data_IF_324599838586
#
_entry.id   IF_324599838586
#
_cell.length_a   1.000
_cell.length_b   1.000
_cell.length_c   1.000
_cell.angle_alpha   90.00
_cell.angle_beta   90.00
_cell.angle_gamma   90.00
#
_symmetry.space_group_name_H-M   'P 1'
#
loop_
_entity.id
_entity.type
_entity.pdbx_description
1 polymer ?
#
# COMPACT_ATOMS: atom_id res chain seq x y z
N UNK A 1 -1.28 3.60 24.03
CA UNK A 1 -0.38 3.79 24.59
C UNK A 1 -0.21 2.27 25.27
N UNK A 2 -1.23 1.67 26.33
CA UNK A 2 -0.86 0.28 26.98
C UNK A 2 -1.25 -0.51 25.71
N UNK A 3 -1.68 -1.03 25.10
CA UNK A 3 -2.03 -1.60 23.89
C UNK A 3 -0.67 -1.50 23.03
N UNK A 4 0.05 -0.80 22.65
CA UNK A 4 1.61 -0.59 21.85
C UNK A 4 2.19 -1.18 22.45
N UNK A 5 2.57 -1.14 23.87
CA UNK A 5 3.58 -1.50 24.91
C UNK A 5 2.93 -3.04 25.08
N UNK A 6 1.71 -3.61 24.76
CA UNK A 6 1.42 -4.89 25.04
C UNK A 6 1.76 -5.49 23.62
N UNK A 7 1.54 -5.38 22.44
CA UNK A 7 1.91 -5.48 21.27
C UNK A 7 3.24 -5.55 20.91
N UNK A 8 4.20 -5.13 21.30
CA UNK A 8 5.75 -4.73 20.99
C UNK A 8 6.44 -6.20 21.76
N UNK A 9 5.38 -6.85 22.68
CA UNK A 9 5.54 -8.57 23.00
C UNK A 9 5.40 -9.98 22.06
N UNK A 10 4.39 -9.29 21.15
CA UNK A 10 4.32 -10.22 20.16
C UNK A 10 5.19 -11.18 19.84
N UNK A 11 6.27 -10.89 19.28
CA UNK A 11 7.84 -11.23 18.79
C UNK A 11 8.17 -12.71 20.12
N UNK A 12 7.90 -12.32 21.20
CA UNK A 12 7.88 -13.15 22.07
C UNK A 12 6.34 -14.46 22.94
N UNK A 13 5.97 -13.94 22.42
CA UNK A 13 4.95 -14.63 23.08
C UNK A 13 3.07 -14.39 22.85
N UNK A 14 3.23 -13.78 21.42
CA UNK A 14 1.68 -13.69 20.56
C UNK A 14 1.08 -14.57 20.31
N UNK A 15 -0.16 -14.72 20.58
CA UNK A 15 -0.45 -15.64 20.20
C UNK A 15 -2.03 -15.21 19.17
N UNK A 16 -2.99 -16.12 17.90
CA UNK A 16 -3.61 -15.94 17.05
C UNK A 16 -4.84 -14.96 17.63
N UNK A 17 -5.24 -15.16 19.04
CA UNK A 17 -6.49 -14.96 19.95
C UNK A 17 -5.67 -13.76 20.26
N UNK A 18 -4.78 -13.25 20.54
CA UNK A 18 -4.27 -11.90 21.14
C UNK A 18 -4.30 -11.03 19.75
N UNK A 19 -4.22 -11.51 18.56
CA UNK A 19 -3.86 -11.05 17.33
C UNK A 19 -5.34 -10.27 17.17
N UNK A 20 -5.97 -11.19 16.76
CA UNK A 20 -7.52 -10.90 16.41
C UNK A 20 -8.32 -9.85 17.88
N UNK A 21 -7.87 -10.33 18.77
CA UNK A 21 -7.81 -8.87 19.81
C UNK A 21 -7.80 -7.84 19.65
N UNK A 22 -6.63 -7.47 18.94
CA UNK A 22 -5.99 -6.66 18.81
C UNK A 22 -6.74 -5.35 17.49
N UNK A 23 -7.09 -6.51 16.69
CA UNK A 23 -7.65 -6.09 15.72
C UNK A 23 -8.89 -5.53 15.62
N UNK A 24 -9.99 -6.02 16.99
CA UNK A 24 -11.07 -5.68 17.00
C UNK A 24 -10.96 -4.21 18.14
N UNK A 25 -9.72 -4.20 18.85
CA UNK A 25 -9.59 -3.00 19.32
C UNK A 25 -9.32 -1.97 18.93
N UNK A 26 -8.68 -2.23 17.59
CA UNK A 26 -8.11 -0.97 16.64
C UNK A 26 -9.04 -0.36 15.77
N UNK A 27 -9.98 -2.24 15.53
CA UNK A 27 -11.41 -1.26 14.72
C UNK A 27 -12.14 -0.36 15.73
N UNK A 28 -12.54 -0.68 16.74
CA UNK A 28 -13.07 0.23 17.76
C UNK A 28 -12.75 1.23 17.99
N UNK A 29 -11.08 1.60 18.37
CA UNK A 29 -10.79 2.92 18.06
C UNK A 29 -10.61 3.63 16.64
N UNK A 30 -10.64 2.96 15.95
CA UNK A 30 -10.69 4.11 14.59
C UNK A 30 -12.54 4.22 14.54
N UNK A 31 -13.39 3.66 14.60
CA UNK A 31 -14.64 4.25 14.92
C UNK A 31 -15.14 5.42 15.79
N UNK A 32 -14.46 5.71 16.33
CA UNK A 32 -14.20 6.65 17.26
C UNK A 32 -14.14 8.45 16.35
N UNK A 33 -13.48 7.96 15.18
CA UNK A 33 -12.57 8.97 14.11
C UNK A 33 -12.09 10.52 15.29
N UNK A 34 -11.11 9.89 16.13
CA UNK A 34 -10.10 10.82 16.58
C UNK A 34 -9.28 11.85 15.88
N UNK A 35 -9.19 12.87 15.68
CA UNK A 35 -8.53 13.76 15.21
C UNK A 35 -7.05 13.48 15.69
N UNK A 36 -6.74 13.67 16.74
CA UNK A 36 -5.67 12.84 17.85
C UNK A 36 -4.49 12.61 16.97
N UNK A 37 -3.22 12.91 16.96
CA UNK A 37 -2.15 12.67 16.10
C UNK A 37 -1.38 11.68 17.19
N UNK A 38 -1.63 11.76 18.41
CA UNK A 38 -1.08 10.64 19.67
C UNK A 38 -2.03 9.81 19.46
N UNK A 39 -3.43 9.70 18.94
CA UNK A 39 -4.22 8.21 18.66
C UNK A 39 -3.63 7.95 17.65
N UNK A 40 -3.56 8.26 16.68
CA UNK A 40 -2.88 7.81 15.40
C UNK A 40 -1.67 6.95 15.22
N UNK A 41 -0.24 7.87 15.89
CA UNK A 41 0.95 7.67 16.29
C UNK A 41 0.68 6.38 17.24
N UNK A 42 -0.35 6.07 17.87
CA UNK A 42 -0.04 4.56 18.85
C UNK A 42 -0.35 3.76 17.79
N UNK A 43 -1.59 3.88 17.06
CA UNK A 43 -2.14 3.27 15.59
C UNK A 43 -1.05 2.31 15.23
N UNK A 44 -0.16 3.44 14.56
CA UNK A 44 0.72 2.99 13.64
C UNK A 44 1.99 2.56 14.36
N UNK A 45 1.97 2.61 15.47
CA UNK A 45 3.23 1.43 16.47
C UNK A 45 2.35 0.48 16.72
N UNK A 46 1.57 0.39 16.72
CA UNK A 46 0.72 -1.05 17.00
C UNK A 46 0.83 -2.00 15.80
N UNK A 47 0.45 -1.19 14.69
CA UNK A 47 0.61 -2.19 13.01
C UNK A 47 1.79 -2.63 13.52
N UNK A 48 2.63 -1.14 13.16
CA UNK A 48 4.14 -1.78 13.16
C UNK A 48 4.62 -3.07 14.34
N UNK A 49 4.22 -2.83 15.02
CA UNK A 49 4.44 -4.21 16.05
C UNK A 49 4.09 -5.47 15.86
N UNK A 50 3.02 -5.53 15.44
CA UNK A 50 2.61 -6.66 14.63
C UNK A 50 3.29 -7.03 13.18
N UNK A 51 3.50 -6.41 12.41
CA UNK A 51 4.30 -6.31 11.07
C UNK A 51 5.39 -7.05 11.55
N UNK A 52 5.71 -6.98 12.85
CA UNK A 52 7.27 -7.53 12.71
C UNK A 52 7.70 -9.18 13.30
N UNK A 53 5.62 -9.61 13.67
CA UNK A 53 6.00 -10.73 13.99
C UNK A 53 4.99 -11.51 12.80
N UNK A 54 4.68 -11.50 11.61
CA UNK A 54 4.13 -11.80 10.78
C UNK A 54 5.25 -12.88 9.73
N UNK A 55 5.62 -14.04 11.00
CA UNK A 55 5.64 -15.43 10.26
C UNK A 55 4.44 -15.93 10.01
N UNK A 56 4.93 -17.49 9.98
CA UNK A 56 3.92 -18.74 9.72
C UNK A 56 2.95 -18.50 10.96
N UNK A 57 3.00 -18.18 12.10
CA UNK A 57 2.32 -18.18 13.05
C UNK A 57 1.25 -17.59 13.32
N UNK A 58 0.99 -16.72 12.47
CA UNK A 58 -0.34 -15.84 12.47
C UNK A 58 -0.88 -16.28 10.64
N UNK A 59 -0.65 -16.79 9.90
CA UNK A 59 -1.40 -17.57 8.38
C UNK A 59 -2.90 -17.73 8.78
N UNK A 60 -3.39 -18.53 9.99
CA UNK A 60 -4.59 -18.67 9.87
C UNK A 60 -5.78 -17.34 10.25
N UNK A 61 -4.95 -16.54 11.52
CA UNK A 61 -5.52 -15.35 11.76
C UNK A 61 -5.70 -14.11 10.00
N UNK A 62 -4.46 -14.56 9.28
CA UNK A 62 -4.53 -13.73 8.24
C UNK A 62 -5.57 -14.68 7.32
N UNK A 63 -5.98 -15.89 6.96
CA UNK A 63 -6.87 -16.46 6.37
C UNK A 63 -8.29 -16.23 6.60
N UNK A 64 -8.25 -15.60 8.18
CA UNK A 64 -9.85 -15.30 8.58
C UNK A 64 -9.89 -13.72 7.98
N UNK A 65 -9.10 -12.57 7.32
CA UNK A 65 -9.30 -11.77 7.23
C UNK A 65 -8.80 -10.68 8.35
N UNK A 66 -8.21 -11.19 9.68
CA UNK A 66 -7.62 -10.06 10.44
C UNK A 66 -6.32 -9.42 10.09
N UNK A 67 -5.73 -9.29 9.21
CA UNK A 67 -4.80 -8.39 8.68
C UNK A 67 -5.59 -7.26 7.65
N UNK A 68 -6.64 -7.76 6.85
CA UNK A 68 -7.79 -6.80 6.03
C UNK A 68 -8.34 -5.79 7.28
N UNK A 69 -8.56 -6.37 8.04
CA UNK A 69 -9.52 -5.65 9.16
C UNK A 69 -8.71 -4.47 9.78
N UNK A 70 -7.56 -5.14 10.13
CA UNK A 70 -6.44 -4.59 10.94
C UNK A 70 -6.35 -2.64 9.80
N UNK A 71 -5.67 -3.47 8.95
CA UNK A 71 -5.48 -2.38 7.53
C UNK A 71 -6.54 -1.18 7.32
N UNK A 72 -7.69 -1.69 6.90
CA UNK A 72 -9.20 -0.98 7.11
C UNK A 72 -8.79 -0.06 8.05
N UNK A 73 -8.90 -0.51 9.21
CA UNK A 73 -9.27 0.34 10.38
C UNK A 73 -7.92 1.23 10.82
N UNK A 74 -7.07 1.03 10.56
CA UNK A 74 -5.54 2.10 10.55
C UNK A 74 -6.05 2.93 9.84
N UNK A 75 -6.25 2.75 8.16
CA UNK A 75 -6.90 3.92 6.99
C UNK A 75 -7.76 4.44 6.84
N UNK A 76 -8.74 4.19 7.47
CA UNK A 76 -9.79 4.85 8.36
C UNK A 76 -9.39 6.05 9.53
N UNK A 77 -8.62 5.77 10.08
CA UNK A 77 -7.82 6.87 11.16
C UNK A 77 -7.30 7.60 10.52
N UNK A 78 -6.36 7.16 9.64
CA UNK A 78 -5.65 8.37 8.66
C UNK A 78 -6.84 9.84 7.90
N UNK A 79 -8.15 9.19 7.57
CA UNK A 79 -8.66 10.38 7.44
C UNK A 79 -9.25 11.11 8.12
N UNK A 80 -9.09 11.10 9.27
CA UNK A 80 -9.51 11.80 10.69
C UNK A 80 -8.32 12.58 10.98
N UNK A 81 -7.02 12.04 11.21
CA UNK A 81 -5.62 12.85 12.00
C UNK A 81 -5.76 14.42 11.73
N UNK A 82 -5.46 15.02 12.19
CA UNK A 82 -5.12 16.44 12.05
C UNK A 82 -3.87 16.81 11.28
N UNK A 83 -3.47 17.40 10.65
CA UNK A 83 -2.01 17.50 9.57
C UNK A 83 -1.73 19.37 10.65
N UNK A 84 -0.38 19.05 10.18
CA UNK A 84 0.41 20.03 11.19
C UNK A 84 -0.50 21.60 10.11
N UNK A 85 -0.49 22.84 10.66
CA UNK A 85 -1.02 23.54 10.23
C UNK A 85 0.01 24.70 8.94
N UNK A 86 1.12 24.70 9.41
CA UNK A 86 2.08 24.81 8.58
C UNK A 86 2.84 24.27 7.73
N UNK A 87 2.48 22.89 7.29
CA UNK A 87 3.04 22.09 5.99
C UNK A 87 2.00 21.22 5.72
N UNK A 88 0.73 22.12 6.35
CA UNK A 88 -0.84 20.69 5.87
C UNK A 88 -0.64 18.90 5.88
N UNK A 89 0.94 19.07 6.10
CA UNK A 89 1.06 17.03 6.46
C UNK A 89 1.13 16.94 8.12
N UNK A 90 0.83 15.21 8.28
CA UNK A 90 1.05 14.25 9.31
C UNK A 90 2.02 13.33 8.79
N UNK A 91 2.75 13.20 9.59
CA UNK A 91 4.04 12.29 9.47
C UNK A 91 4.18 11.17 10.73
N UNK A 92 4.26 9.78 10.34
CA UNK A 92 4.81 8.81 11.66
C UNK A 92 6.09 8.37 10.53
N UNK A 93 6.88 7.55 10.85
CA UNK A 93 7.88 6.73 10.53
C UNK A 93 8.22 5.81 11.58
N UNK A 94 7.77 4.29 11.35
CA UNK A 94 8.38 3.33 12.41
C UNK A 94 9.31 2.59 11.15
N UNK A 95 9.77 0.87 12.12
CA UNK A 95 10.77 0.28 10.98
C UNK A 95 10.02 -0.44 10.35
N UNK A 96 8.31 -0.94 10.30
CA UNK A 96 7.68 -1.18 9.37
C UNK A 96 6.53 -0.67 9.10
N UNK A 97 6.52 0.71 9.13
CA UNK A 97 5.05 0.97 8.60
C UNK A 97 5.86 2.73 8.17
N UNK A 98 5.60 3.52 7.07
CA UNK A 98 5.80 4.88 7.25
C UNK A 98 4.23 5.42 6.66
N UNK A 99 4.08 6.55 7.61
CA UNK A 99 2.39 7.53 6.89
C UNK A 99 3.46 8.75 6.59
N UNK A 100 2.47 9.04 5.36
CA UNK A 100 2.10 10.71 5.16
C UNK A 100 1.21 11.07 4.85
N UNK A 101 0.16 11.48 5.38
CA UNK A 101 -1.12 12.54 5.19
C UNK A 101 -0.79 13.84 4.83
N UNK A 102 -1.34 14.36 3.56
CA UNK A 102 -1.53 15.59 2.63
C UNK A 102 -2.80 15.93 2.88
N UNK A 103 -2.93 16.91 3.39
CA UNK A 103 -4.07 18.19 3.35
C UNK A 103 -4.32 19.24 2.48
N UNK A 104 -5.03 19.91 1.55
CA UNK A 104 -4.59 20.90 1.24
C UNK A 104 -5.86 21.10 -0.25
N UNK A 105 -5.49 22.55 -0.68
CA UNK A 105 -6.47 22.84 -1.85
C UNK A 105 -5.86 21.99 -2.81
N UNK A 106 -7.14 21.33 -3.88
CA UNK A 106 -6.90 20.73 -5.23
C UNK A 106 -5.43 20.56 -5.88
N UNK A 107 -4.58 21.59 -6.15
CA UNK A 107 -3.70 21.87 -6.91
C UNK A 107 -2.40 21.53 -5.97
N UNK A 108 -2.93 21.07 -4.87
CA UNK A 108 -1.94 20.56 -3.96
C UNK A 108 -1.20 18.82 -4.55
N UNK A 109 -1.97 18.31 -5.09
CA UNK A 109 -1.59 16.84 -5.70
C UNK A 109 -1.25 17.25 -7.28
N UNK A 110 -1.42 17.80 -7.69
CA UNK A 110 -1.37 18.49 -9.27
C UNK A 110 0.46 18.22 -9.31
N UNK A 111 0.98 17.25 -9.96
CA UNK A 111 2.50 16.80 -10.22
C UNK A 111 2.79 16.23 -8.72
N UNK A 112 2.47 15.50 -7.97
CA UNK A 112 2.80 15.44 -6.09
C UNK A 112 2.91 13.91 -6.42
N UNK A 113 3.80 13.82 -6.14
CA UNK A 113 4.32 12.40 -5.72
C UNK A 113 4.82 12.24 -3.98
N UNK A 114 5.09 10.65 -4.14
CA UNK A 114 5.47 10.35 -2.60
C UNK A 114 6.73 9.08 -3.65
N UNK A 115 7.91 8.85 -2.53
CA UNK A 115 8.74 8.10 -2.23
C UNK A 115 9.21 7.54 -1.25
N UNK A 116 9.86 6.11 -1.10
CA UNK A 116 10.18 5.75 -0.03
C UNK A 116 11.85 5.54 -0.45
N UNK A 117 12.72 6.86 0.53
CA UNK A 117 13.71 7.08 0.13
C UNK A 117 14.75 6.59 1.26
N UNK A 118 15.89 5.87 1.68
CA UNK A 118 17.07 5.52 1.90
C UNK A 118 17.37 6.95 2.45
N UNK A 119 17.57 7.49 3.81
CA UNK A 119 18.02 8.32 4.33
C UNK A 119 19.51 8.47 4.40
N UNK A 120 20.24 6.79 4.23
CA UNK A 120 21.95 7.10 3.98
C UNK A 120 21.99 5.44 3.36
N UNK A 121 22.86 5.03 2.45
CA UNK A 121 23.42 4.33 2.10
C UNK A 121 23.98 3.17 3.06
N UNK A 122 23.96 3.52 4.11
CA UNK A 122 24.34 2.98 4.85
C UNK A 122 23.66 2.25 6.53
N UNK A 123 22.06 2.89 6.39
CA UNK A 123 21.01 3.25 7.60
C UNK A 123 20.08 1.92 6.58
N UNK A 124 18.91 1.21 7.38
CA UNK A 124 18.12 0.09 6.96
C UNK A 124 16.40 1.17 6.91
N UNK A 125 17.19 2.38 7.52
CA UNK A 125 15.60 3.45 7.86
C UNK A 125 15.33 4.01 6.42
N UNK A 126 14.34 3.71 5.82
CA UNK A 126 13.82 4.62 4.37
C UNK A 126 12.87 4.89 5.65
N UNK A 127 12.36 6.43 5.13
CA UNK A 127 11.39 7.17 5.28
C UNK A 127 10.78 7.42 4.24
N UNK A 128 9.02 7.96 4.22
CA UNK A 128 8.10 8.11 3.18
C UNK A 128 8.06 9.85 2.76
N UNK A 129 8.60 10.20 1.77
CA UNK A 129 8.82 11.75 1.54
C UNK A 129 8.09 11.87 0.05
N UNK A 130 6.73 13.19 0.56
CA UNK A 130 6.27 13.81 -0.06
C UNK A 130 7.02 14.89 -1.23
N UNK A 131 6.71 15.09 -2.59
CA UNK A 131 7.46 16.00 -3.46
C UNK A 131 6.69 16.29 -4.37
N UNK A 132 6.84 17.35 -4.96
CA UNK A 132 6.64 17.93 -6.69
C UNK A 132 7.26 17.69 -7.28
N UNK A 133 6.99 16.55 -8.57
CA UNK A 133 7.64 16.39 -9.63
C UNK A 133 8.25 17.86 -10.24
N UNK A 134 9.60 17.55 -10.14
CA UNK A 134 10.72 18.14 -11.21
C UNK A 134 11.24 16.76 -12.05
N UNK A 135 10.80 17.39 -13.88
CA UNK A 135 11.42 16.53 -14.22
C UNK A 135 12.77 16.04 -14.79
N UNK A 136 13.37 16.90 -14.10
CA UNK A 136 14.83 16.97 -13.83
C UNK A 136 15.49 15.91 -12.65
N UNK A 137 14.41 15.95 -11.88
CA UNK A 137 14.89 15.47 -10.60
C UNK A 137 14.86 13.95 -10.54
N UNK A 138 13.53 13.64 -11.17
CA UNK A 138 12.78 12.45 -11.15
C UNK A 138 14.01 11.30 -10.77
N UNK A 139 14.66 11.28 -12.36
CA UNK A 139 15.68 10.17 -12.60
C UNK A 139 16.75 9.73 -11.04
N UNK A 140 16.99 11.16 -10.51
CA UNK A 140 17.91 10.77 -9.13
C UNK A 140 16.86 10.15 -8.22
N UNK A 141 15.70 10.85 -7.62
CA UNK A 141 14.96 10.21 -6.60
C UNK A 141 14.88 9.14 -7.14
N UNK A 142 14.45 8.73 -8.73
CA UNK A 142 14.38 7.05 -8.17
C UNK A 142 14.93 6.24 -8.16
N UNK A 143 16.71 6.80 -8.65
CA UNK A 143 17.72 5.85 -8.29
C UNK A 143 18.05 4.97 -6.53
N UNK A 144 17.21 6.60 -5.84
CA UNK A 144 17.83 6.28 -3.97
C UNK A 144 16.47 5.79 -3.97
N UNK A 145 15.72 5.09 -4.51
CA UNK A 145 14.03 4.66 -3.41
C UNK A 145 13.47 3.53 -4.25
N UNK A 146 13.33 3.04 -2.95
CA UNK A 146 12.71 1.36 -3.30
C UNK A 146 11.62 1.39 -3.58
N UNK A 147 10.35 2.84 -3.74
CA UNK A 147 9.01 3.17 -4.58
C UNK A 147 9.00 4.21 -4.74
N UNK A 148 8.28 4.85 -5.59
CA UNK A 148 8.15 6.00 -5.93
C UNK A 148 6.76 5.66 -7.02
N UNK A 149 5.67 6.61 -6.20
CA UNK A 149 4.42 7.04 -6.35
C UNK A 149 3.67 8.55 -7.17
N UNK A 150 3.06 8.28 -8.67
CA UNK A 150 3.12 9.79 -8.35
C UNK A 150 1.41 10.23 -9.12
N UNK A 151 1.50 11.01 -8.92
CA UNK A 151 -0.39 11.44 -8.96
C UNK A 151 -0.36 11.85 -10.51
N UNK A 152 -1.47 11.95 -10.91
CA UNK A 152 -1.91 12.33 -12.10
C UNK A 152 -1.63 14.15 -12.20
N UNK A 153 -0.74 14.18 -13.17
CA UNK A 153 -0.42 16.11 -13.41
C UNK A 153 -1.06 16.86 -13.23
N UNK A 154 -2.93 16.70 -13.52
CA UNK A 154 -4.05 17.61 -13.92
C UNK A 154 -4.99 17.00 -12.71
N UNK A 155 -4.35 16.48 -11.80
CA UNK A 155 -5.34 15.89 -11.10
C UNK A 155 -7.09 16.69 -10.52
N UNK A 156 -6.37 17.88 -10.08
CA UNK A 156 -6.96 19.15 -9.53
C UNK A 156 -8.18 19.55 -10.51
N UNK A 157 -8.15 19.19 -12.20
CA UNK A 157 -8.95 19.34 -12.63
C UNK A 157 -10.51 18.53 -12.90
N UNK A 158 -10.58 18.32 -11.60
CA UNK A 158 -11.39 16.51 -11.58
C UNK A 158 -12.56 17.35 -10.15
N UNK A 159 -12.02 18.46 -9.59
CA UNK A 159 -12.37 18.87 -8.07
C UNK A 159 -12.65 20.33 -8.92
N UNK A 160 -13.15 21.43 -7.90
CA UNK A 160 -13.82 22.75 -7.44
C UNK A 160 -13.06 23.41 -6.40
N UNK A 161 -12.50 24.28 -6.76
CA UNK A 161 -11.32 25.36 -6.00
C UNK A 161 -11.70 25.25 -4.69
N UNK A 162 -12.88 25.47 -4.27
CA UNK A 162 -13.24 25.65 -3.15
C UNK A 162 -13.28 23.97 -2.27
N UNK A 163 -12.93 22.71 -3.13
CA UNK A 163 -12.71 21.74 -2.20
C UNK A 163 -11.28 21.52 -1.51
N UNK A 164 -11.84 20.88 -0.45
CA UNK A 164 -10.50 20.51 0.26
C UNK A 164 -9.91 18.98 0.18
N UNK A 165 -9.15 18.35 -0.63
CA UNK A 165 -8.42 17.46 -0.44
C UNK A 165 -7.59 16.72 0.29
N UNK A 166 -7.77 15.79 0.69
CA UNK A 166 -6.84 14.55 1.71
C UNK A 166 -6.06 13.65 1.08
N UNK A 167 -4.94 13.66 0.73
CA UNK A 167 -4.28 12.37 0.49
C UNK A 167 -3.53 11.55 1.11
N UNK A 168 -3.99 10.38 2.10
CA UNK A 168 -3.31 9.25 2.98
C UNK A 168 -2.27 8.49 1.83
N UNK A 169 -1.33 8.39 2.74
CA UNK A 169 -0.06 7.61 2.18
C UNK A 169 0.61 6.91 3.35
N UNK A 170 0.47 5.16 2.87
CA UNK A 170 1.04 4.08 3.96
C UNK A 170 1.63 3.28 3.12
N UNK A 171 3.61 3.15 3.82
CA UNK A 171 4.15 2.27 2.74
C UNK A 171 4.48 1.19 4.40
N UNK A 172 3.67 0.11 4.04
CA UNK A 172 3.87 -1.21 4.90
C UNK A 172 5.26 -2.11 3.98
N UNK A 173 6.09 -2.02 4.84
CA UNK A 173 7.39 -2.70 4.25
C UNK A 173 7.15 -5.10 4.33
N UNK A 174 5.65 -5.20 5.10
CA UNK A 174 5.80 -6.40 5.26
C UNK A 174 4.49 -6.89 4.47
N UNK A 175 4.98 -7.25 3.07
CA UNK A 175 3.52 -7.80 2.28
C UNK A 175 2.87 -8.87 2.68
N UNK A 176 3.37 -9.41 3.55
CA UNK A 176 2.55 -10.70 4.05
C UNK A 176 1.37 -10.34 4.84
N UNK A 177 1.37 -9.15 5.56
CA UNK A 177 -0.17 -8.87 5.47
C UNK A 177 -1.40 -8.49 4.93
N UNK A 178 -1.49 -8.72 2.91
CA UNK A 178 -1.97 -9.07 2.17
C UNK A 178 -2.15 -10.41 1.78
N UNK A 179 -2.11 -11.23 2.72
CA UNK A 179 -2.08 -12.58 2.62
C UNK A 179 -3.62 -12.98 2.22
N UNK A 180 -3.26 -13.32 0.26
CA UNK A 180 -4.43 -14.25 -0.38
C UNK A 180 -4.69 -15.35 -0.20
N UNK A 181 -5.67 -15.80 0.19
CA UNK A 181 -6.07 -17.45 0.30
C UNK A 181 -5.96 -18.03 -1.56
N UNK A 182 -6.27 -17.00 -2.11
CA UNK A 182 -6.44 -17.38 -3.84
C UNK A 182 -4.90 -16.88 -4.95
N UNK A 183 -3.87 -16.96 -3.99
CA UNK A 183 -2.61 -16.78 -5.32
C UNK A 183 -2.35 -17.59 -6.16
N UNK A 184 -3.26 -18.57 -6.69
CA UNK A 184 -3.06 -19.46 -7.97
C UNK A 184 -4.41 -18.44 -9.12
N UNK A 185 -5.36 -17.70 -8.35
CA UNK A 185 -5.94 -17.09 -9.43
C UNK A 185 -6.36 -15.61 -8.83
N UNK A 186 -6.14 -14.58 -9.79
CA UNK A 186 -5.98 -13.22 -9.59
C UNK A 186 -7.55 -12.86 -10.08
N UNK A 187 -8.43 -11.47 -9.37
CA UNK A 187 -9.71 -11.52 -9.93
C UNK A 187 -10.76 -12.28 -9.50
N UNK A 188 -10.65 -12.86 -8.52
CA UNK A 188 -11.11 -14.57 -7.82
C UNK A 188 -12.23 -14.23 -7.14
N UNK A 189 -13.08 -12.89 -7.50
CA UNK A 189 -14.59 -12.73 -6.68
C UNK A 189 -15.31 -13.60 -5.80
N UNK A 190 -15.46 -14.78 -6.44
CA UNK A 190 -16.18 -16.09 -6.64
C UNK A 190 -15.64 -17.42 -6.67
N UNK A 191 -14.32 -17.36 -6.70
CA UNK A 191 -13.62 -18.56 -6.63
C UNK A 191 -13.69 -19.68 -5.54
N UNK A 192 -13.96 -21.00 -6.12
CA UNK A 192 -13.90 -21.97 -4.73
C UNK A 192 -11.87 -22.39 -4.07
N UNK A 193 -12.58 -22.59 -2.98
CA UNK A 193 -10.99 -22.53 -2.95
C UNK A 193 -10.27 -24.35 -2.98
N UNK A 194 -9.43 -24.25 -3.86
CA UNK A 194 -8.74 -25.51 -4.21
C UNK A 194 -7.05 -25.39 -3.45
N UNK A 195 -7.28 -26.72 -3.05
CA UNK A 195 -6.18 -27.20 -1.75
C UNK A 195 -4.29 -27.28 -2.66
N UNK A 196 -4.49 -27.65 -3.97
CA UNK A 196 -3.07 -28.13 -4.73
C UNK A 196 -3.45 -27.02 -6.11
N UNK A 197 -2.35 -26.49 -6.53
CA UNK A 197 -1.93 -25.44 -7.16
C UNK A 197 -0.36 -25.54 -7.33
N UNK A 198 0.04 -25.79 -8.65
CA UNK A 198 1.62 -26.03 -8.95
C UNK A 198 2.01 -24.72 -9.24
N UNK A 199 1.47 -23.33 -9.08
CA UNK A 199 1.88 -21.85 -9.27
C UNK A 199 0.81 -21.25 -8.53
N UNK A 200 2.28 -20.38 -7.84
CA UNK A 200 1.56 -19.01 -6.90
C UNK A 200 2.12 -17.69 -7.19
N UNK A 201 1.44 -16.68 -7.17
CA UNK A 201 2.05 -15.75 -7.21
C UNK A 201 2.20 -14.99 -6.19
N UNK A 202 3.59 -14.41 -5.66
CA UNK A 202 3.73 -13.86 -4.06
C UNK A 202 3.96 -12.63 -3.97
N UNK A 203 3.78 -11.58 -3.50
CA UNK A 203 4.24 -10.33 -3.30
C UNK A 203 5.78 -10.23 -3.30
N UNK A 204 6.40 -9.03 -4.65
CA UNK A 204 7.76 -9.04 -4.02
C UNK A 204 8.23 -7.69 -4.47
N UNK A 205 7.37 -6.64 -3.54
CA UNK A 205 7.64 -5.27 -3.40
C UNK A 205 7.25 -5.13 -1.76
N UNK A 206 7.52 -4.28 -1.30
CA UNK A 206 7.02 -3.02 -0.55
C UNK A 206 5.15 -2.92 -0.77
N UNK A 207 4.74 -2.80 -0.13
CA UNK A 207 2.70 -2.69 -0.33
C UNK A 207 2.97 -0.58 0.10
N UNK A 208 2.72 -0.10 -0.86
CA UNK A 208 2.75 0.97 -0.67
C UNK A 208 0.70 1.53 -0.65
N UNK A 209 -0.04 2.17 -0.60
CA UNK A 209 -1.11 2.79 -0.29
C UNK A 209 -1.59 3.98 -0.36
N UNK A 210 -2.52 4.17 -1.35
CA UNK A 210 -2.87 5.90 -1.42
C UNK A 210 -4.29 5.62 -1.74
N UNK A 211 -4.51 6.75 -0.49
CA UNK A 211 -6.16 7.15 -0.61
C UNK A 211 -6.44 8.46 -1.00
N UNK A 212 -7.38 8.70 -1.73
CA UNK A 212 -7.73 10.37 -2.01
C UNK A 212 -9.04 10.65 -1.56
N UNK A 213 -9.50 11.78 -0.64
CA UNK A 213 -10.91 12.07 -0.28
C UNK A 213 -11.00 13.43 -0.46
N UNK A 214 -12.20 14.17 -0.83
CA UNK A 214 -12.90 15.10 -0.63
C UNK A 214 -13.57 15.42 -0.08
N UNK A 215 -13.54 16.77 0.75
CA UNK A 215 -14.72 17.32 1.75
C UNK A 215 -15.08 16.00 3.14
N UNK A 216 -13.98 15.10 3.09
CA UNK A 216 -14.17 13.68 3.86
C UNK A 216 -14.85 12.87 3.10
N UNK A 217 -15.18 12.68 2.10
CA UNK A 217 -15.82 11.57 0.98
C UNK A 217 -14.78 11.25 0.60
N UNK A 218 -14.54 9.73 0.33
CA UNK A 218 -13.43 9.39 -0.53
C UNK A 218 -13.69 9.47 -2.21
N UNK A 219 -12.58 9.66 -3.03
CA UNK A 219 -13.01 9.70 -4.71
C UNK A 219 -12.38 8.42 -5.42
N UNK A 220 -12.93 8.06 -5.58
CA UNK A 220 -13.56 6.79 -6.23
C UNK A 220 -13.13 6.71 -7.93
N UNK A 221 -13.34 7.75 -8.49
CA UNK A 221 -12.72 7.94 -10.09
C UNK A 221 -12.54 9.51 -10.57
N UNK A 222 -11.86 9.45 -11.08
CA UNK A 222 -11.95 10.88 -12.13
C UNK A 222 -12.16 10.87 -13.34
N UNK A 223 -12.10 12.11 -13.98
CA UNK A 223 -11.72 12.16 -15.44
C UNK A 223 -10.33 12.24 -16.11
N UNK A 224 -10.14 11.33 -17.19
CA UNK A 224 -9.17 11.43 -17.32
C UNK A 224 -8.58 12.09 -18.38
N UNK A 225 -10.16 12.44 -19.51
CA UNK A 225 -9.92 13.63 -20.67
C UNK A 225 -9.02 14.62 -20.12
N UNK A 226 -8.95 14.87 -19.12
CA UNK A 226 -8.38 16.33 -18.49
C UNK A 226 -7.17 16.50 -18.98
N UNK A 227 -6.39 15.00 -18.98
CA UNK A 227 -4.81 14.82 -18.47
C UNK A 227 -4.41 15.20 -20.35
N UNK A 228 -3.45 15.52 -20.82
CA UNK A 228 -3.28 16.07 -22.18
C UNK A 228 -2.29 14.66 -23.25
N UNK A 229 -2.03 14.03 -22.27
CA UNK A 229 -1.61 12.27 -23.04
C UNK A 229 -2.09 11.33 -22.12
N UNK A 230 -2.77 10.36 -22.32
CA UNK A 230 -3.20 9.40 -21.59
C UNK A 230 -2.18 8.56 -20.60
N UNK A 231 -1.16 8.65 -20.21
CA UNK A 231 -0.39 8.38 -19.24
C UNK A 231 0.13 8.73 -18.13
N UNK A 232 -0.67 10.49 -18.27
CA UNK A 232 0.21 11.62 -17.57
C UNK A 232 -1.74 11.73 -16.63
N UNK A 233 -2.92 11.18 -16.89
CA UNK A 233 -4.34 10.97 -16.02
C UNK A 233 -4.25 10.20 -15.38
N UNK A 234 -3.40 9.04 -14.97
CA UNK A 234 -3.39 8.03 -14.13
C UNK A 234 -2.46 8.50 -12.89
N UNK A 235 -2.20 7.41 -12.12
CA UNK A 235 -1.61 7.05 -11.14
C UNK A 235 -0.47 6.37 -11.72
N UNK A 236 1.23 6.39 -11.33
CA UNK A 236 2.27 5.71 -11.83
C UNK A 236 2.65 5.05 -10.58
N UNK A 237 3.17 3.90 -10.67
CA UNK A 237 4.35 3.19 -9.93
C UNK A 237 5.68 3.26 -10.22
N UNK A 238 6.72 3.10 -9.38
CA UNK A 238 7.94 2.77 -10.01
C UNK A 238 8.35 1.75 -8.40
N UNK A 239 9.04 0.66 -8.84
CA UNK A 239 9.02 -0.06 -7.53
C UNK A 239 10.92 -0.80 -7.97
N UNK A 240 11.12 -1.07 -6.62
CA UNK A 240 12.17 -2.01 -6.58
C UNK A 240 11.69 -3.18 -6.65
N UNK A 241 11.90 -4.78 -6.88
CA UNK A 241 11.62 -6.10 -6.37
C UNK A 241 12.34 -6.05 -5.03
N UNK A 242 11.64 -6.90 -4.26
CA UNK A 242 12.12 -7.30 -2.87
C UNK A 242 13.61 -8.84 -3.55
N UNK A 243 14.88 -8.80 -3.25
CA UNK A 243 16.11 -9.68 -3.35
C UNK A 243 15.58 -11.08 -2.35
N UNK A 244 15.45 -12.06 -3.18
CA UNK A 244 15.43 -13.05 -2.52
C UNK A 244 17.10 -13.99 -2.69
N UNK A 245 17.61 -14.06 -1.36
CA UNK A 245 19.12 -14.51 -1.19
C UNK A 245 20.26 -14.07 -2.49
N UNK A 246 19.92 -12.51 -1.93
CA UNK A 246 21.14 -11.95 -2.80
C UNK A 246 20.81 -11.36 -4.37
N UNK A 247 19.75 -11.82 -4.70
CA UNK A 247 19.36 -12.08 -6.29
C UNK A 247 18.13 -11.35 -6.54
N UNK A 248 17.64 -10.61 -7.28
CA UNK A 248 16.85 -9.95 -7.84
C UNK A 248 15.62 -11.12 -8.55
N UNK A 249 14.51 -11.22 -7.44
CA UNK A 249 13.37 -12.35 -7.79
C UNK A 249 13.11 -12.24 -9.33
N UNK A 250 13.33 -13.23 -10.27
CA UNK A 250 13.25 -13.29 -11.48
C UNK A 250 11.73 -12.62 -12.17
N UNK A 251 11.26 -11.53 -12.83
CA UNK A 251 10.62 -10.84 -12.97
C UNK A 251 9.68 -11.31 -14.60
N UNK A 252 9.99 -12.51 -14.48
CA UNK A 252 9.41 -13.31 -16.24
C UNK A 252 7.35 -13.85 -16.33
N UNK A 253 6.91 -12.91 -14.60
CA UNK A 253 5.60 -12.84 -15.32
C UNK A 253 5.00 -11.98 -14.10
N UNK A 254 5.45 -10.78 -14.12
CA UNK A 254 4.99 -9.90 -13.22
C UNK A 254 3.40 -9.65 -13.51
N UNK A 255 2.67 -8.84 -12.71
CA UNK A 255 1.21 -8.52 -12.80
C UNK A 255 1.18 -7.30 -12.11
N UNK A 256 0.61 -6.35 -12.78
CA UNK A 256 0.37 -4.95 -11.28
C UNK A 256 -1.43 -5.11 -10.72
N UNK A 257 -1.25 -5.44 -9.49
CA UNK A 257 -2.54 -5.53 -8.53
C UNK A 257 -3.06 -3.84 -7.92
N UNK A 258 -3.70 -4.51 -7.02
CA UNK A 258 -4.41 -3.96 -5.64
C UNK A 258 -5.14 -4.66 -4.52
N UNK A 259 -5.08 -4.27 -3.30
CA UNK A 259 -5.74 -5.03 -2.57
C UNK A 259 -7.61 -4.65 -2.38
N UNK A 260 -8.46 -5.82 -2.39
CA UNK A 260 -9.51 -5.11 -2.85
C UNK A 260 -10.01 -5.84 -1.41
N UNK A 261 -10.55 -4.80 -0.43
CA UNK A 261 -11.29 -5.09 1.08
C UNK A 261 -11.68 -6.08 0.57
N UNK A 262 -13.17 -5.69 -0.01
CA UNK A 262 -14.30 -6.49 -0.62
C UNK A 262 -14.19 -7.76 -0.90
N UNK A 263 -13.69 -8.01 -1.56
CA UNK A 263 -12.85 -9.29 -2.09
C UNK A 263 -13.31 -10.41 -1.18
N UNK A 264 -13.26 -11.57 -1.73
CA UNK A 264 -13.54 -13.09 -0.47
C UNK A 264 -14.36 -12.93 0.63
N UNK A 265 -15.41 -11.91 0.56
CA UNK A 265 -16.28 -12.00 1.27
C UNK A 265 -15.98 -11.01 2.46
N UNK A 266 -15.24 -9.70 2.43
CA UNK A 266 -14.30 -9.23 3.36
C UNK A 266 -13.47 -9.33 3.95
N UNK A 267 -12.75 -10.69 3.48
CA UNK A 267 -11.45 -10.98 4.13
C UNK A 267 -10.15 -10.45 3.14
N UNK A 268 -10.42 -9.63 2.21
CA UNK A 268 -9.42 -9.17 1.18
C UNK A 268 -9.10 -10.11 0.08
N UNK A 269 -8.46 -9.82 -0.83
CA UNK A 269 -8.06 -10.61 -2.26
C UNK A 269 -6.87 -9.17 -3.33
N UNK A 270 -6.13 -9.62 -3.63
CA UNK A 270 -5.30 -8.88 -4.64
C UNK A 270 -6.67 -9.28 -5.74
N UNK A 271 -6.08 -7.71 -6.77
CA UNK A 271 -7.35 -7.25 -7.94
C UNK A 271 -6.13 -6.42 -8.94
N UNK A 272 -5.99 -7.49 -10.55
CA UNK A 272 -5.70 -6.21 -11.37
C UNK A 272 -6.37 -5.58 -12.00
N UNK A 273 -7.91 -4.92 -11.69
CA UNK A 273 -8.52 -4.65 -12.45
C UNK A 273 -8.36 -3.10 -12.42
N UNK A 274 -8.31 -1.98 -13.68
CA UNK A 274 -7.95 -1.02 -13.70
C UNK A 274 -6.27 -0.97 -13.61
N UNK A 275 -5.51 -1.88 -13.48
CA UNK A 275 -4.12 -2.36 -13.53
C UNK A 275 -3.31 -2.53 -14.82
N UNK A 276 -2.57 -2.23 -15.25
CA UNK A 276 -1.55 -1.96 -16.26
C UNK A 276 0.05 -1.80 -15.66
N UNK A 277 0.93 -3.20 -16.41
CA UNK A 277 1.84 -3.10 -16.21
C UNK A 277 2.58 -2.14 -17.32
N UNK A 278 3.45 -0.85 -17.47
CA UNK A 278 4.12 -0.56 -18.62
C UNK A 278 4.89 -1.10 -18.99
N UNK A 279 5.70 -1.62 -17.88
CA UNK A 279 7.63 -2.15 -18.92
C UNK A 279 7.97 -2.98 -17.71
N UNK A 280 8.62 -4.32 -17.91
CA UNK A 280 9.21 -4.95 -17.31
C UNK A 280 10.67 -4.72 -17.97
N UNK A 281 12.07 -4.33 -17.14
CA UNK A 281 13.39 -3.97 -17.68
C UNK A 281 13.50 -5.87 -18.55
N UNK A 282 14.04 -5.60 -19.33
CA UNK A 282 14.76 -6.52 -20.46
C UNK A 282 15.74 -7.10 -19.49
N UNK A 283 16.23 -7.14 -18.65
CA UNK A 283 18.02 -7.90 -17.90
C UNK A 283 17.68 -8.54 -16.99
N UNK A 284 16.46 -8.14 -16.30
CA UNK A 284 15.89 -8.72 -14.85
C UNK A 284 16.93 -7.80 -13.76
N UNK A 285 17.73 -7.17 -14.52
CA UNK A 285 17.92 -6.10 -13.21
C UNK A 285 16.72 -4.49 -13.69
N UNK A 286 15.81 -4.47 -12.81
CA UNK A 286 15.15 -3.24 -13.53
C UNK A 286 15.24 -1.99 -12.19
N UNK A 287 16.25 -1.50 -12.85
CA UNK A 287 15.76 0.24 -12.72
C UNK A 287 14.77 0.47 -12.66
N UNK A 288 13.56 0.75 -11.92
CA UNK A 288 12.14 0.88 -12.08
C UNK A 288 11.26 0.65 -12.92
N UNK A 289 10.44 -0.05 -12.80
CA UNK A 289 9.24 -0.86 -13.72
C UNK A 289 8.19 0.23 -13.48
N UNK A 290 7.91 1.40 -14.25
CA UNK A 290 6.57 2.05 -14.43
C UNK A 290 5.26 0.65 -13.96
N UNK A 291 4.43 1.58 -13.66
CA UNK A 291 2.81 1.04 -13.65
C UNK A 291 2.04 2.09 -13.75
N UNK A 292 1.11 1.60 -14.33
CA UNK A 292 0.34 2.86 -14.81
C UNK A 292 -1.04 2.07 -14.55
N UNK A 293 -2.08 2.93 -13.50
CA UNK A 293 -3.04 2.07 -12.72
C UNK A 293 -4.25 3.41 -13.44
N UNK A 294 -5.34 2.00 -14.66
CA UNK A 294 -6.18 2.81 -14.90
C UNK A 294 -7.62 2.39 -14.42
N UNK A 295 -7.79 3.01 -13.87
CA UNK A 295 -9.52 2.75 -12.63
C UNK A 295 -10.29 3.11 -13.90
N UNK A 296 -10.95 1.64 -14.24
CA UNK A 296 -11.96 1.70 -15.79
C UNK A 296 -13.56 1.23 -15.29
N UNK A 297 -13.89 1.12 -13.91
CA UNK A 297 -15.31 0.79 -12.99
C UNK A 297 -15.19 1.22 -11.68
N UNK A 298 -16.36 1.69 -12.15
CA UNK A 298 -16.82 1.91 -9.93
C UNK A 298 -17.04 0.87 -9.88
N UNK A 299 -16.18 -0.02 -8.57
CA UNK A 299 -16.15 -1.12 -7.96
C UNK A 299 -16.53 -0.18 -6.36
N UNK A 300 -17.63 -0.02 -6.36
CA UNK A 300 -17.94 0.62 -5.40
C UNK A 300 -17.15 0.38 -3.78
N UNK A 301 -15.93 0.68 -3.65
CA UNK A 301 -15.50 -0.23 -2.80
C UNK A 301 -15.09 1.57 -1.86
N UNK A 302 -15.73 1.09 -0.59
CA UNK A 302 -15.60 2.05 0.74
C UNK A 302 -13.61 1.78 0.94
N UNK A 303 -12.93 2.52 0.98
CA UNK A 303 -11.64 2.69 1.06
C UNK A 303 -10.79 2.23 -0.58
N UNK A 304 -10.44 3.04 -1.76
CA UNK A 304 -9.26 3.10 -2.85
C UNK A 304 -8.16 2.84 -2.52
N UNK A 305 -7.92 1.80 -1.53
CA UNK A 305 -6.36 1.48 -1.01
C UNK A 305 -6.01 1.01 -2.46
N UNK A 306 -5.11 1.73 -3.46
CA UNK A 306 -3.99 1.21 -3.92
C UNK A 306 -2.81 0.69 -3.71
N UNK A 307 -2.61 -0.73 -3.77
CA UNK A 307 -1.62 -1.53 -3.24
C UNK A 307 -0.83 -2.44 -3.93
N UNK A 308 0.42 -2.34 -4.27
CA UNK A 308 1.12 -3.01 -5.34
C UNK A 308 1.97 -3.89 -5.50
N UNK A 309 2.07 -4.73 -5.08
CA UNK A 309 2.76 -6.07 -4.81
C UNK A 309 2.85 -6.27 -6.87
N UNK A 310 4.01 -6.27 -6.73
CA UNK A 310 4.09 -7.26 -8.15
C UNK A 310 4.44 -8.55 -7.92
N UNK A 311 3.74 -9.52 -8.46
CA UNK A 311 3.31 -10.69 -8.56
C UNK A 311 4.81 -12.25 -9.45
N UNK A 312 5.63 -12.31 -8.77
CA UNK A 312 6.08 -13.59 -9.45
C UNK A 312 5.58 -15.29 -9.50
N UNK A 313 5.92 -15.69 -10.63
CA UNK A 313 5.45 -16.65 -10.86
C UNK A 313 6.43 -17.79 -10.75
N UNK A 314 6.31 -18.42 -9.51
CA UNK A 314 7.32 -19.34 -9.16
C UNK A 314 7.36 -20.83 -9.76
N UNK A 315 8.21 -21.58 -10.73
CA UNK A 315 7.80 -22.70 -11.17
C UNK A 315 8.85 -23.14 -10.39
N UNK A 316 8.42 -24.42 -10.00
CA UNK A 316 8.89 -25.87 -9.23
C UNK A 316 9.75 -26.46 -10.46
N UNK A 317 11.12 -26.07 -10.63
CA UNK A 317 11.84 -27.29 -11.06
C UNK A 317 12.63 -28.27 -10.40
N UNK A 318 12.07 -29.74 -10.35
CA UNK A 318 12.52 -30.33 -9.55
C UNK A 318 13.96 -30.57 -9.00
N UNK A 319 14.29 -30.40 -8.24
CA UNK A 319 15.62 -30.71 -8.27
C UNK A 319 15.68 -32.13 -7.95
N UNK A 320 16.07 -33.27 -8.33
CA UNK A 320 16.57 -34.39 -7.75
C UNK A 320 17.45 -34.22 -6.89
N UNK A 321 17.93 -35.04 -5.50
CA UNK A 321 18.79 -35.32 -4.65
C UNK A 321 20.38 -35.48 -5.75
#
# INVERSE_FOLDING_TARGET
MQLANATNRFNKSGTMISFTQTAEIVNNIANVNSTSQQVTTNLTDILSNVLRVADNGFAEAFNNGTGTMLVEAFERQLQHVETESSSGTYRHTTPNIMVVVTEGPPDLLDDYAIATTMANETEITETLEPFKVNTQELPLILNRSSNVFLFPKRLSANFHSDDTLRATNVAYRCAEFFFSRYYNVINNEFAKFERRHKRRFVPNTFVIATNIYRNGEEVLTWDRSQGSETENSTLRQWYRPLEENGKISVIESSVCSFWNFRADGGRGNWSTDGCRLVSAGSDGLVNYVPVTFQISRSVNTGMMTIICPVHIRVSHSRFKE
#
